data_IF_739279400138
#
_entry.id   IF_739279400138
#
_cell.length_a   1.000
_cell.length_b   1.000
_cell.length_c   1.000
_cell.angle_alpha   90.00
_cell.angle_beta   90.00
_cell.angle_gamma   90.00
#
_symmetry.space_group_name_H-M   'P 1'
#
loop_
_entity.id
_entity.type
_entity.pdbx_description
1 polymer ?
#
# COMPACT_ATOMS: atom_id res chain seq x y z
N UNK A 1 -2.82 -22.91 22.37
CA UNK A 1 -0.90 -22.94 22.36
C UNK A 1 -0.25 -22.93 23.72
N UNK A 2 0.48 -24.10 23.84
CA UNK A 2 1.34 -24.03 25.33
C UNK A 2 2.43 -22.85 24.98
N UNK A 3 3.30 -22.21 25.95
CA UNK A 3 4.13 -21.80 25.46
C UNK A 3 5.35 -21.58 26.12
N UNK A 4 6.75 -22.43 25.71
CA UNK A 4 7.73 -21.77 26.69
C UNK A 4 8.00 -20.40 27.34
N UNK A 5 8.66 -20.49 28.74
CA UNK A 5 8.38 -18.79 29.19
C UNK A 5 9.85 -18.13 28.61
N UNK A 6 10.82 -18.96 27.81
CA UNK A 6 11.81 -17.86 26.84
C UNK A 6 11.07 -17.57 25.49
N UNK A 7 10.13 -18.23 25.03
CA UNK A 7 9.21 -18.45 23.53
C UNK A 7 8.94 -16.73 23.59
N UNK A 8 7.85 -16.94 25.14
CA UNK A 8 7.39 -15.89 25.24
C UNK A 8 8.14 -14.22 25.15
N UNK A 9 8.93 -14.47 25.94
CA UNK A 9 9.87 -13.38 26.17
C UNK A 9 10.47 -12.71 24.77
N UNK A 10 10.96 -14.10 23.58
CA UNK A 10 11.27 -13.01 22.82
C UNK A 10 10.38 -13.50 21.63
N UNK A 11 9.21 -13.30 21.61
CA UNK A 11 8.23 -13.08 20.67
C UNK A 11 7.99 -11.94 20.47
N UNK A 12 8.01 -11.06 21.90
CA UNK A 12 7.90 -9.46 21.99
C UNK A 12 8.69 -8.75 21.28
N UNK A 13 10.32 -9.25 21.19
CA UNK A 13 11.42 -8.59 20.81
C UNK A 13 11.15 -8.97 19.05
N UNK A 14 10.47 -9.12 18.63
CA UNK A 14 10.42 -9.87 17.44
C UNK A 14 10.23 -8.39 16.36
N UNK A 15 11.53 -8.28 15.46
CA UNK A 15 10.74 -6.73 15.07
C UNK A 15 9.58 -6.38 13.48
N UNK A 16 8.59 -6.83 14.52
CA UNK A 16 7.37 -6.10 13.85
C UNK A 16 6.45 -5.12 13.76
N UNK A 17 5.94 -4.11 13.03
CA UNK A 17 5.04 -3.08 13.43
C UNK A 17 4.48 -3.20 14.47
N UNK A 18 4.00 -2.68 15.74
CA UNK A 18 3.25 -3.09 16.95
C UNK A 18 1.56 -3.55 16.57
N UNK A 19 1.25 -2.99 15.66
CA UNK A 19 -0.09 -3.20 15.17
C UNK A 19 0.24 -4.98 14.45
N UNK A 20 1.40 -5.44 13.93
CA UNK A 20 1.22 -7.26 14.03
C UNK A 20 1.62 -7.82 14.71
N UNK A 21 2.03 -7.31 15.92
CA UNK A 21 2.21 -7.89 17.35
C UNK A 21 1.98 -9.19 17.54
N UNK A 22 0.64 -8.96 17.24
CA UNK A 22 -0.03 -10.07 17.51
C UNK A 22 -0.44 -11.30 16.31
N UNK A 23 0.11 -11.15 15.05
CA UNK A 23 0.21 -11.75 13.80
C UNK A 23 1.87 -12.74 14.05
N UNK A 24 2.48 -12.03 14.82
CA UNK A 24 3.93 -12.59 14.67
C UNK A 24 3.39 -14.07 16.05
N UNK A 25 2.87 -13.94 17.17
CA UNK A 25 2.26 -14.95 17.98
C UNK A 25 1.60 -16.02 17.34
N UNK A 26 0.84 -15.10 16.00
CA UNK A 26 -0.25 -16.37 15.25
C UNK A 26 0.27 -17.39 14.34
N UNK A 27 2.03 -16.38 14.04
CA UNK A 27 2.64 -17.57 12.95
C UNK A 27 3.55 -18.39 13.60
N UNK A 28 4.03 -17.73 14.70
CA UNK A 28 5.03 -18.99 15.41
C UNK A 28 3.94 -20.41 16.05
N UNK A 29 2.78 -19.61 16.81
CA UNK A 29 1.88 -21.44 16.90
C UNK A 29 1.52 -21.68 15.98
N UNK A 30 1.30 -21.79 14.46
CA UNK A 30 0.98 -21.88 13.40
C UNK A 30 2.28 -22.91 12.81
N UNK A 31 3.41 -21.92 13.05
CA UNK A 31 4.65 -23.31 12.70
C UNK A 31 4.89 -24.32 13.72
N UNK A 32 4.73 -23.94 14.58
CA UNK A 32 4.70 -24.95 16.05
C UNK A 32 3.62 -26.06 15.36
N UNK A 33 2.23 -25.90 15.24
CA UNK A 33 1.27 -26.80 14.77
C UNK A 33 1.69 -27.95 13.52
N UNK A 34 2.44 -26.97 12.22
CA UNK A 34 2.69 -27.63 11.31
C UNK A 34 4.14 -28.56 11.30
N UNK A 35 4.23 -28.44 12.69
CA UNK A 35 5.79 -29.30 13.00
C UNK A 35 5.02 -30.38 14.00
N UNK A 36 3.82 -30.90 14.51
CA UNK A 36 3.29 -31.31 15.02
C UNK A 36 3.56 -31.48 16.82
N UNK A 37 4.37 -29.65 17.11
CA UNK A 37 4.15 -29.57 18.72
C UNK A 37 3.30 -29.22 19.43
N UNK A 38 2.80 -29.66 20.33
CA UNK A 38 1.80 -28.93 21.48
C UNK A 38 2.25 -27.42 21.89
N UNK A 39 3.46 -27.02 22.04
CA UNK A 39 3.95 -26.03 22.50
C UNK A 39 4.81 -25.31 21.35
N UNK A 40 4.62 -23.82 21.97
CA UNK A 40 5.96 -22.84 21.37
C UNK A 40 7.08 -23.13 21.50
N UNK A 41 8.10 -23.10 21.07
CA UNK A 41 9.66 -23.34 21.74
C UNK A 41 10.33 -21.90 21.14
N UNK A 42 11.13 -21.31 21.88
CA UNK A 42 12.62 -21.25 21.47
C UNK A 42 13.01 -20.76 19.78
N UNK A 43 13.16 -21.91 19.69
CA UNK A 43 13.67 -22.04 17.84
C UNK A 43 12.77 -21.91 16.93
N UNK A 44 11.02 -22.01 17.34
CA UNK A 44 10.10 -21.96 16.47
C UNK A 44 9.63 -20.33 16.59
N UNK A 45 10.41 -19.17 17.53
CA UNK A 45 10.39 -18.20 17.80
C UNK A 45 11.37 -17.90 16.73
N UNK A 46 12.53 -18.00 16.99
CA UNK A 46 13.89 -17.63 15.88
C UNK A 46 13.17 -17.73 14.96
N UNK A 47 12.89 -18.75 14.28
CA UNK A 47 12.41 -18.90 13.26
C UNK A 47 11.19 -18.03 12.44
N UNK A 48 10.38 -17.94 12.78
CA UNK A 48 9.36 -16.80 13.06
C UNK A 48 10.20 -15.61 12.76
N UNK A 49 11.00 -15.08 13.74
CA UNK A 49 11.97 -14.00 13.49
C UNK A 49 12.25 -13.90 12.18
N UNK A 50 13.28 -14.71 11.54
CA UNK A 50 14.34 -15.07 10.06
C UNK A 50 12.89 -15.08 9.13
N UNK A 51 11.50 -15.54 9.50
CA UNK A 51 10.84 -15.43 8.10
C UNK A 51 10.33 -13.80 8.72
N UNK A 52 10.38 -13.28 9.31
CA UNK A 52 9.73 -11.58 9.22
C UNK A 52 10.91 -10.99 9.11
N UNK A 53 12.25 -11.14 9.55
CA UNK A 53 13.70 -10.02 8.71
C UNK A 53 13.60 -10.70 7.48
N UNK A 54 13.47 -11.67 7.18
CA UNK A 54 13.57 -12.10 5.42
C UNK A 54 12.66 -11.19 4.43
N UNK A 55 11.04 -11.28 4.89
CA UNK A 55 10.51 -10.31 4.46
C UNK A 55 10.39 -9.09 4.34
N UNK A 56 10.39 -8.89 5.11
CA UNK A 56 10.81 -6.92 5.38
C UNK A 56 12.18 -6.71 4.66
N UNK A 57 13.01 -7.38 4.80
CA UNK A 57 14.53 -7.14 4.54
C UNK A 57 15.34 -5.96 5.71
N UNK A 58 16.59 -6.33 5.55
CA UNK A 58 17.16 -5.44 6.56
C UNK A 58 17.01 -4.21 6.79
N UNK A 59 16.70 -3.16 6.02
CA UNK A 59 16.18 -1.75 6.31
C UNK A 59 14.98 -1.42 7.16
N UNK A 60 13.94 -2.25 6.55
CA UNK A 60 12.38 -2.04 7.22
C UNK A 60 12.67 -2.38 8.89
N UNK A 61 13.90 -3.42 9.18
CA UNK A 61 13.80 -4.29 10.44
C UNK A 61 14.70 -3.20 10.94
N UNK A 62 16.00 -2.65 10.45
CA UNK A 62 16.83 -1.50 11.44
C UNK A 62 15.90 -0.14 11.70
N UNK A 63 14.68 -0.08 10.92
CA UNK A 63 13.74 1.20 10.99
C UNK A 63 12.84 0.76 12.42
N UNK A 64 11.77 -0.69 11.98
CA UNK A 64 10.97 -1.17 13.09
C UNK A 64 11.99 -0.96 14.15
N UNK A 65 12.94 -1.82 14.52
CA UNK A 65 13.46 -2.27 15.83
C UNK A 65 14.20 -0.47 16.23
N UNK A 66 14.52 0.84 15.47
CA UNK A 66 15.21 1.62 16.24
C UNK A 66 13.58 2.62 16.58
N UNK A 67 12.46 2.54 16.15
CA UNK A 67 11.03 3.02 16.56
C UNK A 67 10.58 2.03 17.69
N UNK A 68 11.20 1.06 17.87
CA UNK A 68 10.59 0.04 19.16
C UNK A 68 11.36 0.60 20.04
N UNK A 69 13.05 1.47 20.01
CA UNK A 69 13.42 1.56 21.12
C UNK A 69 13.57 3.18 21.34
N UNK A 70 12.55 3.79 20.53
CA UNK A 70 12.08 5.39 20.79
C UNK A 70 12.62 6.21 19.62
N UNK A 71 13.46 5.96 18.86
CA UNK A 71 14.84 6.20 18.30
C UNK A 71 14.22 7.11 16.76
N UNK A 72 12.92 7.40 16.19
CA UNK A 72 12.21 7.63 15.29
C UNK A 72 12.81 8.13 14.15
N UNK A 73 13.51 7.99 13.21
CA UNK A 73 13.79 9.17 12.41
C UNK A 73 12.49 9.66 11.22
N UNK A 74 11.57 10.41 12.60
CA UNK A 74 10.76 11.47 11.58
C UNK A 74 10.32 10.96 10.49
N UNK A 75 8.65 10.16 10.64
CA UNK A 75 7.53 10.70 10.36
C UNK A 75 6.77 11.58 10.44
N UNK A 76 6.71 12.94 9.36
CA UNK A 76 6.23 14.30 9.48
C UNK A 76 4.70 14.12 10.38
N UNK A 77 4.76 14.89 11.56
CA UNK A 77 3.41 15.21 12.32
C UNK A 77 2.07 15.23 11.00
N UNK A 78 1.97 15.50 9.97
CA UNK A 78 1.04 15.22 8.53
C UNK A 78 0.72 13.84 8.57
N UNK A 79 1.36 12.87 8.76
CA UNK A 79 1.31 11.72 8.78
C UNK A 79 0.28 11.37 9.84
N UNK A 80 -0.01 11.60 10.89
CA UNK A 80 -0.73 11.66 11.87
C UNK A 80 -1.69 12.13 12.18
N UNK A 81 -2.00 13.16 11.11
CA UNK A 81 -3.10 14.48 11.33
C UNK A 81 -4.47 13.30 10.85
N UNK A 82 -5.40 12.52 12.15
CA UNK A 82 -6.53 12.00 11.87
C UNK A 82 -7.48 13.27 11.90
N UNK A 83 -7.90 14.14 12.52
CA UNK A 83 -9.05 15.11 12.98
C UNK A 83 -8.66 15.83 12.05
N UNK A 84 -9.50 16.17 10.98
CA UNK A 84 -9.94 16.93 10.24
C UNK A 84 -11.15 17.30 10.36
N UNK A 85 -11.80 18.70 10.12
CA UNK A 85 -13.70 19.20 10.41
C UNK A 85 -13.94 18.88 9.22
N UNK A 86 -13.12 18.39 8.01
CA UNK A 86 -13.32 18.11 6.03
C UNK A 86 -13.82 16.97 6.09
N UNK A 87 -14.94 16.63 5.21
CA UNK A 87 -15.73 15.54 4.74
C UNK A 87 -14.58 14.73 3.69
N UNK A 88 -13.52 14.79 3.77
CA UNK A 88 -12.70 14.10 3.05
C UNK A 88 -11.65 13.15 4.11
N UNK A 89 -11.36 12.22 3.97
CA UNK A 89 -10.30 11.06 4.36
C UNK A 89 -9.62 10.66 4.20
N UNK A 90 -7.91 10.54 4.09
CA UNK A 90 -7.28 9.85 3.67
C UNK A 90 -6.38 8.50 4.42
N UNK A 91 -6.84 7.62 4.21
CA UNK A 91 -6.27 6.19 4.13
C UNK A 91 -4.54 5.90 3.82
N UNK A 92 -4.06 5.44 4.88
CA UNK A 92 -2.80 5.49 4.47
C UNK A 92 -2.47 4.38 5.10
N UNK A 93 -1.30 3.46 4.05
CA UNK A 93 -0.81 1.67 3.72
C UNK A 93 -0.30 1.77 5.69
N UNK A 94 -0.84 0.35 6.47
CA UNK A 94 -0.07 0.05 7.65
C UNK A 94 1.83 0.07 7.32
N UNK A 95 1.83 0.14 6.30
CA UNK A 95 3.56 0.02 6.24
C UNK A 95 4.46 1.03 6.37
N UNK A 96 3.83 2.18 6.78
CA UNK A 96 3.85 3.55 7.68
C UNK A 96 5.12 3.51 8.77
N UNK A 97 4.61 2.03 9.50
CA UNK A 97 4.97 2.01 10.90
C UNK A 97 6.07 1.05 10.31
N UNK A 98 6.66 1.04 9.28
CA UNK A 98 8.06 -0.05 9.46
C UNK A 98 8.36 -0.86 8.59
N UNK A 99 7.09 -1.90 8.40
CA UNK A 99 7.04 -2.74 7.37
C UNK A 99 7.11 -2.78 6.07
N UNK A 100 7.89 -2.04 5.59
CA UNK A 100 8.21 -1.60 4.08
C UNK A 100 9.83 -0.83 4.28
N UNK A 101 10.19 -0.84 2.88
CA UNK A 101 11.56 -0.15 2.43
C UNK A 101 11.05 1.41 2.62
N UNK A 102 12.53 1.81 2.47
CA UNK A 102 12.56 3.57 2.68
C UNK A 102 12.04 3.98 1.56
N UNK A 103 12.28 3.40 0.01
CA UNK A 103 11.55 4.29 -1.29
C UNK A 103 9.73 4.21 -1.00
N UNK A 104 9.66 3.12 -0.35
CA UNK A 104 7.88 2.89 -0.36
C UNK A 104 7.37 3.95 0.83
N UNK A 105 8.03 4.18 1.39
CA UNK A 105 7.73 5.03 2.58
C UNK A 105 7.55 6.21 2.07
N UNK A 106 9.08 6.16 1.24
CA UNK A 106 9.16 7.85 0.54
C UNK A 106 8.06 8.13 -0.27
N UNK A 107 7.81 7.47 -1.29
CA UNK A 107 6.83 7.71 -2.18
C UNK A 107 5.20 7.90 -2.14
N UNK A 108 4.92 7.02 -0.86
CA UNK A 108 3.64 7.49 0.36
C UNK A 108 4.18 9.02 0.64
N UNK A 109 4.84 9.81 1.10
CA UNK A 109 5.17 10.43 1.62
C UNK A 109 5.13 12.45 0.85
N UNK A 110 6.20 11.85 -0.53
CA UNK A 110 5.99 12.25 -2.04
C UNK A 110 4.26 13.32 -2.24
N UNK A 111 3.52 11.97 -2.04
CA UNK A 111 2.24 11.66 -2.93
C UNK A 111 1.16 12.50 -1.26
N UNK A 112 1.23 12.36 -0.58
CA UNK A 112 0.45 12.84 0.77
C UNK A 112 0.17 13.75 0.93
N UNK A 113 1.28 14.78 1.20
CA UNK A 113 0.76 16.52 1.34
C UNK A 113 0.37 17.13 0.42
N UNK A 114 0.72 17.01 -1.12
CA UNK A 114 0.31 17.47 -2.37
C UNK A 114 -1.19 17.23 -2.75
N UNK A 115 -1.96 15.94 -1.92
CA UNK A 115 -2.80 15.40 -2.18
C UNK A 115 -3.86 15.84 -1.18
N UNK A 116 -3.56 15.98 0.13
CA UNK A 116 -4.46 16.78 0.77
C UNK A 116 -4.59 18.34 0.50
N UNK A 117 -3.32 18.81 0.21
CA UNK A 117 -3.31 20.18 -0.30
C UNK A 117 -4.02 20.87 -1.50
N UNK A 118 -4.36 19.60 -2.52
CA UNK A 118 -5.21 19.88 -3.31
C UNK A 118 -6.77 20.04 -3.07
N UNK A 119 -6.67 19.03 -2.19
CA UNK A 119 -8.32 18.91 -1.66
C UNK A 119 -8.60 20.03 -0.97
N UNK A 120 -7.89 19.92 -0.13
CA UNK A 120 -8.44 21.44 1.17
C UNK A 120 -8.53 22.97 0.26
N UNK A 121 -7.31 22.89 -1.42
CA UNK A 121 -7.46 24.05 -2.04
C UNK A 121 -8.80 24.12 -3.19
N UNK A 122 -9.29 22.89 -3.98
CA UNK A 122 -10.33 22.77 -4.34
C UNK A 122 -11.73 22.46 -3.39
N UNK A 123 -11.47 22.81 -1.91
CA UNK A 123 -12.87 22.62 -1.09
C UNK A 123 -14.01 21.92 -1.48
N UNK A 124 -13.07 20.37 -0.93
CA UNK A 124 -14.01 19.26 -1.22
C UNK A 124 -15.35 18.83 -0.38
N UNK A 125 -14.97 19.58 1.13
CA UNK A 125 -16.01 19.73 1.66
C UNK A 125 -17.27 20.45 1.97
N UNK A 126 -16.90 21.66 1.02
CA UNK A 126 -17.88 22.58 1.14
C UNK A 126 -18.63 21.73 -0.34
N UNK A 127 -18.21 21.56 -1.07
CA UNK A 127 -18.49 20.43 -2.90
C UNK A 127 -20.00 19.64 -1.93
N UNK A 128 -19.44 18.93 -0.71
CA UNK A 128 -20.37 17.60 -0.33
C UNK A 128 -21.43 18.34 0.22
N UNK A 129 -21.13 19.50 1.13
CA UNK A 129 -22.07 19.68 1.74
C UNK A 129 -23.25 20.65 1.16
N UNK A 130 -22.86 21.23 -0.28
CA UNK A 130 -23.98 21.99 -0.81
C UNK A 130 -24.38 20.60 -2.10
N UNK A 131 -23.90 19.41 -1.77
CA UNK A 131 -24.53 18.44 -2.61
C UNK A 131 -25.14 16.97 -1.79
N UNK A 132 -25.61 17.22 -0.86
CA UNK A 132 -25.79 16.30 0.19
C UNK A 132 -27.04 17.28 1.46
N UNK A 133 -28.09 16.51 1.51
CA UNK A 133 -29.30 16.81 2.63
C UNK A 133 -28.70 16.57 4.09
N UNK A 134 -28.79 17.52 5.08
CA UNK A 134 -29.15 17.05 6.11
C UNK A 134 -29.38 15.70 6.79
N UNK A 135 -29.42 14.94 7.58
CA UNK A 135 -27.91 14.86 8.61
C UNK A 135 -26.78 14.51 7.51
N UNK A 136 -25.62 15.29 7.74
CA UNK A 136 -24.32 15.02 7.37
C UNK A 136 -23.80 13.48 7.94
N UNK A 137 -23.36 12.43 7.43
CA UNK A 137 -22.64 10.97 8.03
C UNK A 137 -22.04 10.62 7.38
N UNK A 138 -20.90 9.21 7.87
CA UNK A 138 -20.00 8.92 7.09
C UNK A 138 -19.73 8.51 5.51
N UNK A 139 -21.07 8.27 5.14
CA UNK A 139 -21.39 8.06 3.64
C UNK A 139 -20.79 9.33 3.02
N UNK A 140 -20.98 10.31 3.57
CA UNK A 140 -20.47 11.35 2.66
C UNK A 140 -18.97 11.65 2.22
N UNK A 141 -18.16 11.23 3.28
CA UNK A 141 -17.04 11.14 3.56
C UNK A 141 -16.12 10.62 2.39
N UNK A 142 -15.50 11.45 1.38
CA UNK A 142 -14.93 11.22 0.41
C UNK A 142 -13.44 10.70 0.91
N UNK A 143 -13.17 9.52 0.24
CA UNK A 143 -12.23 8.86 0.25
C UNK A 143 -10.89 8.64 -0.15
N UNK A 144 -9.98 8.76 0.42
CA UNK A 144 -8.45 8.63 -0.70
C UNK A 144 -7.80 7.28 0.29
N UNK A 145 -7.22 6.48 -0.78
CA UNK A 145 -6.29 5.56 0.19
C UNK A 145 -5.08 5.57 -0.55
N UNK A 146 -3.69 5.80 -0.50
CA UNK A 146 -2.28 5.93 -0.64
C UNK A 146 -1.44 4.47 -0.37
N UNK A 147 -1.12 3.68 -0.96
CA UNK A 147 -1.47 2.34 -0.63
C UNK A 147 0.84 1.96 -1.40
N UNK A 148 1.55 1.70 -0.31
CA UNK A 148 2.73 1.70 -0.89
C UNK A 148 3.08 0.18 -1.77
N UNK A 149 2.27 -0.65 -2.08
CA UNK A 149 2.10 -1.17 -2.60
C UNK A 149 1.22 -1.86 -3.49
N UNK A 150 1.43 -3.16 -4.68
CA UNK A 150 0.16 -3.85 -5.28
C UNK A 150 -0.72 -4.72 -4.23
N UNK A 151 -0.25 -5.26 -3.34
CA UNK A 151 -0.91 -6.01 -2.32
C UNK A 151 -2.21 -5.15 -1.47
N UNK A 152 -1.98 -3.94 -1.45
CA UNK A 152 -3.31 -3.61 -1.21
C UNK A 152 -4.55 -3.59 -0.05
N UNK A 153 -3.50 -3.62 1.17
CA UNK A 153 -4.45 -3.68 2.64
C UNK A 153 -5.20 -2.83 3.06
N UNK A 154 -4.98 -1.91 2.14
CA UNK A 154 -6.72 -0.97 2.93
C UNK A 154 -7.21 -0.63 1.65
N UNK A 155 -7.77 -1.51 0.95
CA UNK A 155 -8.33 -1.30 -0.26
C UNK A 155 -8.72 -0.25 -1.65
N UNK A 156 -7.97 0.37 -1.72
CA UNK A 156 -7.79 1.22 -2.76
C UNK A 156 -9.15 0.97 -3.64
N UNK A 157 -9.22 -0.18 -4.00
CA UNK A 157 -10.21 -0.52 -5.26
C UNK A 157 -11.51 -0.25 -4.79
N UNK A 158 -11.79 0.19 -2.99
CA UNK A 158 -13.37 0.43 -3.07
C UNK A 158 -13.46 1.94 -2.10
N UNK A 159 -11.84 3.06 -2.56
CA UNK A 159 -12.05 4.05 -1.99
C UNK A 159 -12.99 4.86 -3.54
N UNK A 160 -13.18 6.23 -3.54
CA UNK A 160 -13.46 7.37 -3.97
C UNK A 160 -12.17 7.43 -4.64
N UNK A 161 -10.66 7.55 -4.48
CA UNK A 161 -9.81 7.68 -4.94
C UNK A 161 -8.30 7.08 -4.80
N UNK A 162 -8.10 6.33 -5.28
CA UNK A 162 -6.91 5.11 -4.77
C UNK A 162 -5.86 5.38 -5.34
N UNK A 163 -4.49 4.99 -4.42
CA UNK A 163 -3.19 5.93 -5.67
C UNK A 163 -2.28 4.28 -4.82
N UNK A 164 -1.76 3.55 -5.92
CA UNK A 164 -1.05 3.12 -5.53
C UNK A 164 0.30 3.19 -6.07
N UNK A 165 1.28 3.16 -5.05
CA UNK A 165 2.79 3.17 -5.48
C UNK A 165 3.39 1.77 -5.90
N UNK A 166 4.57 2.03 -6.84
CA UNK A 166 4.73 0.72 -8.44
C UNK A 166 6.04 1.04 -8.22
N UNK A 167 6.79 0.04 -8.61
CA UNK A 167 8.21 0.04 -8.75
C UNK A 167 8.77 -1.22 -9.81
N UNK A 168 8.73 -0.73 -10.62
CA UNK A 168 9.23 -1.51 -12.00
C UNK A 168 10.87 -2.16 -11.88
N UNK A 169 10.89 -3.17 -11.63
CA UNK A 169 12.34 -3.55 -11.46
C UNK A 169 12.70 -3.92 -13.21
N UNK A 170 14.10 -4.10 -12.83
CA UNK A 170 15.13 -4.08 -14.52
C UNK A 170 15.75 -5.16 -13.43
N UNK A 171 16.75 -5.95 -14.33
CA UNK A 171 17.89 -7.28 -14.11
C UNK A 171 19.06 -6.08 -14.82
N UNK A 172 20.18 -6.36 -14.20
CA UNK A 172 20.93 -6.18 -15.24
C UNK A 172 21.82 -8.06 -15.47
N UNK A 173 21.91 -8.18 -17.14
CA UNK A 173 22.74 -9.41 -16.84
C UNK A 173 23.63 -9.71 -16.97
N UNK A 174 24.46 -8.59 -16.73
CA UNK A 174 26.08 -8.81 -16.96
C UNK A 174 26.50 -9.11 -15.61
N UNK A 175 25.46 -9.24 -14.34
CA UNK A 175 26.04 -9.39 -12.99
C UNK A 175 24.94 -10.65 -12.69
N UNK A 176 24.05 -10.80 -13.71
CA UNK A 176 23.28 -12.08 -13.08
C UNK A 176 23.37 -13.32 -13.26
N UNK A 177 23.75 -14.03 -11.83
CA UNK A 177 23.68 -15.55 -12.21
C UNK A 177 23.20 -16.80 -12.24
N UNK A 178 21.46 -15.92 -12.65
CA UNK A 178 20.59 -16.85 -12.87
C UNK A 178 20.58 -17.77 -11.78
N UNK A 179 20.69 -17.28 -10.31
CA UNK A 179 20.30 -18.95 -9.54
C UNK A 179 18.66 -18.31 -8.66
N UNK A 180 17.75 -18.04 -9.58
CA UNK A 180 16.15 -18.36 -9.41
C UNK A 180 15.56 -17.80 -8.25
N UNK A 181 16.13 -17.02 -7.32
CA UNK A 181 15.88 -16.86 -5.95
C UNK A 181 14.93 -15.27 -6.68
N UNK A 182 14.47 -14.73 -7.40
CA UNK A 182 13.70 -13.77 -7.40
C UNK A 182 12.56 -14.21 -8.69
N UNK A 183 12.46 -15.32 -9.22
CA UNK A 183 11.61 -15.87 -9.89
C UNK A 183 10.75 -16.49 -9.14
N UNK A 184 11.42 -17.47 -7.92
CA UNK A 184 10.99 -18.03 -7.32
C UNK A 184 10.04 -17.30 -5.61
N UNK A 185 10.45 -16.31 -5.47
CA UNK A 185 9.94 -15.19 -4.43
C UNK A 185 8.51 -14.48 -5.74
N UNK A 186 8.46 -14.37 -6.75
CA UNK A 186 7.67 -13.69 -7.81
C UNK A 186 6.35 -14.71 -7.86
N UNK A 187 5.17 -13.66 -7.38
CA UNK A 187 3.62 -14.85 -7.22
C UNK A 187 2.74 -14.58 -8.41
N UNK A 188 3.40 -13.36 -9.60
CA UNK A 188 3.04 -13.07 -10.46
C UNK A 188 3.98 -14.37 -11.96
N UNK A 189 4.98 -14.88 -11.61
CA UNK A 189 4.89 -15.46 -12.01
C UNK A 189 6.24 -14.96 -13.58
N UNK A 190 6.41 -13.62 -13.04
CA UNK A 190 6.56 -12.35 -14.36
C UNK A 190 8.25 -12.67 -14.88
N UNK A 191 9.09 -13.62 -13.93
CA UNK A 191 10.37 -13.63 -14.50
C UNK A 191 10.94 -14.99 -14.83
N UNK A 192 11.12 -15.07 -16.21
CA UNK A 192 11.69 -16.42 -16.43
C UNK A 192 13.52 -16.24 -17.14
N UNK A 193 13.73 -17.59 -16.99
CA UNK A 193 15.16 -17.47 -17.95
C UNK A 193 15.53 -18.02 -18.88
N UNK A 194 16.18 -17.10 -20.09
CA UNK A 194 16.51 -17.83 -21.09
C UNK A 194 17.98 -17.87 -21.44
N UNK A 195 18.92 -18.76 -21.94
CA UNK A 195 19.57 -19.19 -22.36
C UNK A 195 20.84 -18.45 -21.46
N UNK A 196 21.24 -17.38 -21.73
CA UNK A 196 22.14 -16.46 -20.88
C UNK A 196 21.59 -14.90 -20.53
N UNK A 197 20.41 -15.03 -20.15
CA UNK A 197 19.32 -13.77 -20.14
C UNK A 197 18.17 -13.90 -19.43
N UNK A 198 17.99 -13.02 -17.71
CA UNK A 198 16.81 -13.32 -17.07
C UNK A 198 15.89 -11.95 -17.87
N UNK A 199 14.44 -12.29 -17.97
CA UNK A 199 13.77 -11.68 -18.29
C UNK A 199 12.78 -11.58 -17.87
N UNK A 200 11.81 -10.24 -17.29
CA UNK A 200 10.88 -9.65 -17.03
C UNK A 200 9.83 -9.73 -17.84
N UNK A 201 8.67 -10.30 -17.42
CA UNK A 201 7.48 -9.91 -18.50
C UNK A 201 6.70 -8.87 -17.91
N UNK A 202 7.00 -7.65 -18.24
CA UNK A 202 6.30 -6.41 -17.97
C UNK A 202 4.79 -6.44 -17.81
N UNK A 203 3.73 -7.44 -18.69
CA UNK A 203 2.47 -7.89 -18.83
C UNK A 203 2.21 -8.42 -17.53
N UNK A 204 2.52 -9.31 -17.30
CA UNK A 204 2.39 -9.89 -15.53
C UNK A 204 2.85 -9.37 -14.33
N UNK A 205 3.90 -8.61 -14.74
CA UNK A 205 4.45 -7.76 -13.72
C UNK A 205 3.82 -6.73 -12.73
N UNK A 206 3.02 -7.07 -11.65
CA UNK A 206 2.51 -5.82 -10.96
C UNK A 206 3.92 -4.42 -9.96
N UNK A 207 4.90 -4.77 -10.73
CA UNK A 207 6.13 -3.50 -9.84
C UNK A 207 5.50 -3.41 -8.54
N UNK A 208 5.60 -4.39 -7.75
CA UNK A 208 5.92 -4.93 -6.98
C UNK A 208 6.88 -4.46 -5.66
N UNK A 209 8.52 -4.83 -6.22
CA UNK A 209 9.52 -4.79 -6.43
C UNK A 209 9.94 -5.43 -5.23
N UNK A 210 9.68 -6.59 -5.00
CA UNK A 210 9.92 -7.20 -3.48
C UNK A 210 10.85 -8.18 -4.46
N UNK A 211 11.31 -8.61 -5.90
CA UNK A 211 11.93 -9.57 -5.89
C UNK A 211 13.49 -8.93 -5.78
N UNK A 212 13.79 -7.39 -5.54
CA UNK A 212 14.63 -6.68 -5.43
C UNK A 212 15.77 -6.85 -4.79
N UNK A 213 15.17 -7.29 -3.51
CA UNK A 213 15.37 -7.56 -2.51
C UNK A 213 15.60 -9.24 -2.07
N UNK A 214 15.41 -9.63 -2.66
CA UNK A 214 15.79 -11.39 -2.73
C UNK A 214 16.81 -10.90 -3.90
N UNK A 215 17.97 -10.63 -4.55
CA UNK A 215 18.63 -10.89 -5.55
C UNK A 215 19.96 -11.15 -4.61
N UNK A 216 20.47 -12.39 -4.37
CA UNK A 216 21.95 -12.21 -3.31
C UNK A 216 23.03 -11.79 -4.14
N UNK A 217 23.10 -10.40 -5.16
CA UNK A 217 23.82 -10.33 -6.13
C UNK A 217 23.72 -8.95 -6.49
N UNK A 218 22.92 -8.17 -5.93
CA UNK A 218 22.41 -7.35 -6.23
C UNK A 218 21.68 -7.07 -7.64
N UNK A 219 21.61 -7.64 -8.96
CA UNK A 219 21.25 -7.73 -10.30
C UNK A 219 20.29 -7.12 -10.55
N UNK A 220 18.96 -6.91 -9.60
CA UNK A 220 17.88 -6.38 -9.37
C UNK A 220 17.70 -5.32 -9.52
N UNK A 221 17.38 -3.82 -10.12
CA UNK A 221 17.21 -2.48 -9.57
C UNK A 221 15.68 -2.11 -9.63
N UNK A 222 15.28 -0.78 -9.33
CA UNK A 222 14.44 -0.37 -9.54
C UNK A 222 14.91 0.93 -11.18
N UNK A 223 13.99 0.42 -12.22
CA UNK A 223 14.73 1.54 -13.17
C UNK A 223 13.51 2.72 -13.07
N UNK A 224 11.75 2.33 -12.98
CA UNK A 224 11.34 3.30 -12.51
C UNK A 224 10.19 3.11 -11.57
N UNK A 225 10.06 4.34 -10.25
CA UNK A 225 8.93 4.63 -10.15
C UNK A 225 7.61 5.26 -10.57
N UNK A 226 6.41 4.87 -9.88
CA UNK A 226 5.21 5.57 -10.23
C UNK A 226 3.93 5.52 -9.59
N UNK A 227 3.10 5.48 -10.02
CA UNK A 227 1.80 5.79 -9.13
C UNK A 227 0.51 5.24 -10.18
N UNK A 228 0.19 3.74 -9.94
CA UNK A 228 -1.58 3.24 -10.71
C UNK A 228 -2.59 4.76 -9.73
N UNK A 229 -3.61 4.88 -10.68
CA UNK A 229 -4.39 5.47 -9.99
C UNK A 229 -5.91 4.94 -10.61
N UNK A 230 -7.06 4.95 -9.07
CA UNK A 230 -8.11 4.05 -9.53
C UNK A 230 -9.06 4.88 -8.88
N UNK A 231 -10.30 4.88 -9.49
CA UNK A 231 -11.45 6.07 -8.93
C UNK A 231 -12.98 5.22 -8.96
N UNK A 232 -13.68 6.19 -7.97
CA UNK A 232 -15.14 5.58 -8.03
C UNK A 232 -15.50 3.99 -7.78
N UNK A 233 -14.30 3.69 -6.15
CA UNK A 233 -14.64 2.42 -5.33
C UNK A 233 -15.91 3.04 -4.52
N UNK A 234 -16.29 1.83 -4.27
CA UNK A 234 -17.18 1.95 -2.89
C UNK A 234 -17.89 0.50 -2.09
N UNK A 235 -17.77 0.61 -0.78
CA UNK A 235 -18.30 -0.64 0.11
C UNK A 235 -19.65 -0.40 0.33
N UNK A 236 -20.52 0.66 -0.45
CA UNK A 236 -21.56 1.08 0.50
C UNK A 236 -22.54 0.33 0.21
N UNK A 237 -24.24 0.61 0.14
CA UNK A 237 -25.45 -0.58 -0.36
C UNK A 237 -25.44 -1.28 -1.50
N UNK A 238 -24.11 -0.34 -2.50
CA UNK A 238 -24.61 -1.01 -3.63
C UNK A 238 -22.36 -0.94 -4.29
N UNK A 239 -21.92 -2.14 -3.87
CA UNK A 239 -20.90 -1.87 -3.70
C UNK A 239 -20.48 -2.07 -5.42
N UNK A 240 -19.42 -1.38 -5.35
CA UNK A 240 -18.36 -1.53 -6.84
C UNK A 240 -16.76 -1.02 -6.68
N UNK A 241 -16.19 -1.59 -7.53
CA UNK A 241 -14.68 -1.50 -7.58
C UNK A 241 -14.09 -0.35 -8.48
N UNK A 242 -13.43 -0.24 -7.97
CA UNK A 242 -12.75 1.45 -8.65
C UNK A 242 -12.28 1.44 -10.13
N UNK A 243 -12.59 1.71 -11.32
CA UNK A 243 -11.81 2.01 -12.19
C UNK A 243 -10.70 2.01 -12.26
N UNK A 244 -9.78 1.81 -13.19
CA UNK A 244 -8.31 2.29 -13.26
C UNK A 244 -8.66 3.39 -14.72
N UNK A 245 -8.08 4.27 -13.77
CA UNK A 245 -7.73 5.68 -14.66
C UNK A 245 -6.55 5.89 -15.69
N UNK A 246 -5.31 5.31 -15.10
CA UNK A 246 -3.67 4.84 -15.23
C UNK A 246 -2.97 3.85 -14.71
N UNK A 247 -2.44 3.08 -15.32
CA UNK A 247 -1.62 1.93 -14.95
C UNK A 247 -0.42 2.33 -13.91
N UNK A 248 0.24 3.49 -14.74
CA UNK A 248 1.22 4.41 -14.12
C UNK A 248 1.50 6.30 -14.42
N UNK A 249 1.86 6.63 -13.40
CA UNK A 249 2.15 7.94 -13.68
C UNK A 249 2.88 8.76 -12.57
N UNK A 250 3.19 9.73 -13.13
CA UNK A 250 4.28 10.62 -11.79
C UNK A 250 3.24 11.29 -10.78
N UNK A 251 3.73 12.01 -9.92
CA UNK A 251 2.85 12.55 -8.86
C UNK A 251 2.16 13.65 -9.71
N UNK A 252 2.66 14.45 -10.60
CA UNK A 252 1.95 15.23 -11.16
C UNK A 252 0.83 15.04 -12.28
N UNK A 253 0.93 14.19 -12.68
CA UNK A 253 -0.17 13.52 -12.92
C UNK A 253 -1.65 12.66 -12.34
N UNK A 254 -1.06 12.20 -11.64
CA UNK A 254 -1.80 11.84 -9.92
C UNK A 254 -2.56 13.13 -9.75
N UNK A 255 -2.12 14.31 -9.70
CA UNK A 255 -2.55 15.59 -8.90
C UNK A 255 -3.44 15.58 -10.04
N UNK A 256 -2.99 15.75 -11.44
CA UNK A 256 -3.93 16.47 -12.77
C UNK A 256 -5.14 15.43 -12.74
N UNK A 257 -4.88 14.14 -12.64
CA UNK A 257 -6.32 13.28 -12.58
C UNK A 257 -6.84 13.21 -11.42
N UNK A 258 -6.59 13.91 -10.03
CA UNK A 258 -7.39 14.08 -8.91
C UNK A 258 -8.35 15.37 -9.14
N UNK A 259 -7.74 16.70 -9.88
CA UNK A 259 -8.25 17.97 -10.26
C UNK A 259 -9.55 17.58 -11.51
N UNK A 260 -9.61 17.02 -12.30
CA UNK A 260 -9.72 16.07 -13.26
C UNK A 260 -11.18 15.59 -12.57
N UNK A 261 -10.89 14.41 -11.30
CA UNK A 261 -12.29 13.90 -10.73
C UNK A 261 -12.91 14.83 -10.09
N UNK A 262 -12.15 15.99 -9.51
CA UNK A 262 -12.98 16.59 -8.31
C UNK A 262 -13.65 17.56 -9.23
N UNK A 263 -13.41 18.60 -10.68
CA UNK A 263 -13.73 18.91 -11.27
C UNK A 263 -15.29 18.58 -11.79
N UNK A 264 -15.08 17.10 -11.58
CA UNK A 264 -16.14 16.24 -12.64
C UNK A 264 -17.71 15.94 -11.65
N UNK A 265 -17.06 15.84 -10.71
CA UNK A 265 -17.78 15.39 -9.08
C UNK A 265 -18.79 16.99 -8.91
N UNK A 266 -17.86 18.22 -8.81
CA UNK A 266 -18.51 20.06 -8.83
C UNK A 266 -19.73 19.86 -9.80
N UNK A 267 -19.61 19.52 -10.90
CA UNK A 267 -20.13 19.95 -11.99
C UNK A 267 -21.30 19.07 -11.78
N UNK A 268 -21.37 17.81 -11.71
CA UNK A 268 -22.08 16.50 -11.85
C UNK A 268 -23.45 17.13 -11.23
N UNK A 269 -24.74 17.34 -11.96
CA UNK A 269 -26.26 17.79 -10.92
C UNK A 269 -26.59 16.55 -10.07
N UNK A 270 -27.11 17.19 -9.13
CA UNK A 270 -27.96 16.31 -8.18
C UNK A 270 -29.16 15.52 -8.87
N UNK A 271 -29.11 14.56 -8.58
CA UNK A 271 -30.01 13.72 -9.19
C UNK A 271 -30.88 12.84 -8.25
N UNK A 272 -31.89 13.44 -7.38
CA UNK A 272 -32.25 12.73 -6.12
C UNK A 272 -31.98 13.61 -5.02
N UNK A 273 -31.46 12.87 -4.08
CA UNK A 273 -31.50 13.29 -2.59
C UNK A 273 -30.23 13.50 -2.31
N UNK A 274 -28.85 12.83 -3.06
CA UNK A 274 -27.53 13.32 -2.55
C UNK A 274 -26.86 12.85 -4.08
N UNK A 275 -25.59 13.21 -3.67
CA UNK A 275 -24.56 12.87 -5.05
C UNK A 275 -23.51 12.51 -4.66
N UNK A 276 -23.30 10.95 -4.56
CA UNK A 276 -22.22 10.38 -4.31
C UNK A 276 -21.10 10.32 -5.50
N UNK A 277 -19.62 10.37 -5.02
CA UNK A 277 -18.08 10.21 -6.22
C UNK A 277 -18.54 9.10 -7.07
N UNK A 278 -18.62 7.84 -6.81
CA UNK A 278 -18.62 6.34 -6.91
C UNK A 278 -20.40 6.56 -8.20
N UNK A 279 -21.26 7.46 -7.72
CA UNK A 279 -22.11 7.48 -8.51
C UNK A 279 -21.61 8.53 -10.39
N UNK A 280 -21.59 9.08 -9.77
CA UNK A 280 -20.80 10.28 -10.75
C UNK A 280 -19.63 9.54 -11.62
N UNK A 281 -18.85 8.56 -11.04
CA UNK A 281 -18.06 7.65 -11.96
C UNK A 281 -18.90 6.71 -12.65
N UNK A 282 -19.87 6.13 -12.15
CA UNK A 282 -20.31 4.58 -12.78
C UNK A 282 -21.46 5.35 -14.10
N UNK A 283 -21.39 7.02 -14.26
CA UNK A 283 -22.44 7.29 -15.27
C UNK A 283 -21.36 8.33 -15.94
N UNK A 284 -19.87 8.58 -15.63
CA UNK A 284 -19.73 9.21 -16.60
C UNK A 284 -18.25 8.37 -16.91
N UNK A 285 -17.93 7.20 -16.32
CA UNK A 285 -17.17 6.55 -16.78
C UNK A 285 -15.27 7.26 -16.57
N UNK A 286 -14.12 6.53 -16.95
CA UNK A 286 -13.04 7.26 -16.39
C UNK A 286 -12.18 8.43 -17.36
N UNK A 287 -12.65 8.23 -19.17
CA UNK A 287 -11.91 8.03 -20.24
C UNK A 287 -11.15 10.08 -19.48
N UNK A 288 -12.42 10.60 -19.75
CA UNK A 288 -12.04 12.23 -19.02
C UNK A 288 -11.55 12.47 -18.08
N UNK A 289 -10.78 11.49 -17.66
CA UNK A 289 -10.08 11.71 -16.37
C UNK A 289 -8.51 10.75 -16.66
N UNK A 290 -8.25 10.56 -17.71
CA UNK A 290 -6.76 9.68 -18.21
C UNK A 290 -6.03 11.10 -18.81
N UNK A 291 -4.78 10.61 -18.80
CA UNK A 291 -4.03 11.75 -19.10
C UNK A 291 -2.94 11.19 -20.04
#
# INVERSE_FOLDING_TARGET
>A
MNWEKEALARIEQVPVPPVMAHLARLDAEMRARRKGLDRVTLDIVLETEKGYVSTFGAEAVATITAMAEGKDPALPEEFYEEDSEDLFSIQLCPAKYGACTAEKRGMMRDILKPVRQKLKAFNITQIIMNKSEPPLMSHHVFTVSIIGCPNCCLSPYFSDFGIICLYQPEVNNDECVQCGACANYCTEQAIRFEKNQTIIDYAACVMCGGCINKCPVDALSISRTGYKVVVGGCGSRHPQLAQTVTQCTNKAGVLQILEKALKLFEQAPVDGKELCFHGVIKKHGVDGLRI
#
